data_IF_259480386251
#
_entry.id   IF_259480386251
#
_cell.length_a   1.000
_cell.length_b   1.000
_cell.length_c   1.000
_cell.angle_alpha   90.00
_cell.angle_beta   90.00
_cell.angle_gamma   90.00
#
_symmetry.space_group_name_H-M   'P 1'
#
loop_
_entity.id
_entity.type
_entity.pdbx_description
1 polymer ?
#
# COMPACT_ATOMS: atom_id res chain seq x y z
N UNK A 1 -5.66 -4.96 -11.95
CA UNK A 1 -5.67 -4.71 -10.67
C UNK A 1 -4.37 -4.21 -10.62
N UNK A 2 -4.29 -2.64 -10.52
CA UNK A 2 -2.29 -2.79 -9.87
C UNK A 2 -2.26 -3.41 -8.46
N UNK A 3 -0.82 -3.83 -8.75
CA UNK A 3 -0.78 -4.47 -7.52
C UNK A 3 1.34 -4.49 -7.78
N UNK A 4 1.65 -5.24 -6.56
CA UNK A 4 3.15 -5.00 -6.15
C UNK A 4 3.19 -6.53 -5.46
N UNK A 5 4.14 -7.37 -6.07
CA UNK A 5 4.46 -8.82 -5.40
C UNK A 5 6.13 -8.44 -4.85
N UNK A 6 6.32 -8.86 -3.67
CA UNK A 6 7.32 -8.77 -2.94
C UNK A 6 8.25 -10.18 -2.19
N UNK A 7 8.98 -10.27 -2.48
CA UNK A 7 9.86 -11.82 -2.15
C UNK A 7 10.69 -11.18 -0.69
N UNK A 8 10.71 -12.42 0.35
CA UNK A 8 11.25 -12.07 1.28
C UNK A 8 10.72 -12.89 2.34
N UNK A 9 11.11 -13.09 3.86
CA UNK A 9 10.70 -13.65 4.81
C UNK A 9 10.17 -12.57 5.35
N UNK A 10 8.48 -12.10 5.64
CA UNK A 10 8.35 -11.21 6.04
C UNK A 10 6.92 -11.54 7.10
N UNK A 11 7.10 -10.61 8.16
CA UNK A 11 5.93 -10.84 9.23
C UNK A 11 5.44 -9.51 9.24
N UNK A 12 3.49 -9.18 8.80
CA UNK A 12 3.17 -8.04 8.80
C UNK A 12 2.67 -7.80 9.87
N UNK A 13 2.41 -8.62 11.05
CA UNK A 13 2.11 -8.40 12.10
C UNK A 13 2.58 -6.68 13.22
N UNK A 14 4.16 -6.83 12.52
CA UNK A 14 4.33 -5.45 13.19
C UNK A 14 4.15 -4.42 13.03
N UNK A 15 3.71 -4.30 11.36
CA UNK A 15 2.64 -3.11 10.51
C UNK A 15 2.10 -2.77 11.03
N UNK A 16 1.09 -3.86 11.67
CA UNK A 16 -0.16 -3.55 12.16
C UNK A 16 0.14 -2.60 13.49
N UNK A 17 0.88 -3.09 14.24
CA UNK A 17 0.83 -3.14 15.40
C UNK A 17 1.91 -1.20 15.69
N UNK A 18 2.20 -1.26 14.85
CA UNK A 18 3.24 -0.08 14.87
C UNK A 18 2.19 0.93 13.71
N UNK A 19 1.31 0.52 13.13
CA UNK A 19 0.57 1.56 12.39
C UNK A 19 0.08 2.84 13.14
N UNK A 20 0.11 3.73 12.41
CA UNK A 20 -0.20 4.97 12.80
C UNK A 20 -1.04 5.74 11.43
N UNK A 21 -1.84 6.43 11.40
CA UNK A 21 -2.89 7.21 10.06
C UNK A 21 -1.60 8.23 9.84
N UNK A 22 -1.35 8.24 8.25
CA UNK A 22 -0.29 9.30 7.90
C UNK A 22 -0.75 10.21 6.73
N UNK A 23 -0.13 10.82 6.46
CA UNK A 23 -0.41 11.76 5.77
C UNK A 23 0.25 11.76 4.30
N UNK A 24 0.84 11.52 2.66
CA UNK A 24 1.88 11.80 1.91
C UNK A 24 1.16 12.74 0.46
N UNK A 25 2.57 13.24 0.00
CA UNK A 25 1.95 14.51 -0.93
C UNK A 25 2.66 14.12 -2.17
N UNK A 26 2.10 14.01 -2.84
CA UNK A 26 2.77 13.61 -4.22
C UNK A 26 2.35 13.91 -5.61
N UNK A 27 3.20 14.51 -6.43
CA UNK A 27 2.99 14.71 -7.38
C UNK A 27 1.31 15.69 -7.73
N UNK A 28 1.33 16.57 -6.55
CA UNK A 28 -0.47 16.91 -6.65
C UNK A 28 -1.50 16.08 -6.24
N UNK A 29 -1.03 15.25 -5.90
CA UNK A 29 -1.88 13.96 -5.12
C UNK A 29 -1.57 14.20 -3.27
N UNK A 30 -3.06 14.42 -2.53
CA UNK A 30 -3.16 14.25 -0.99
C UNK A 30 -3.19 12.58 -0.66
N UNK A 31 -2.68 12.07 -0.33
CA UNK A 31 -2.15 10.17 0.23
C UNK A 31 -3.07 10.29 1.74
N UNK A 32 -3.98 10.01 1.95
CA UNK A 32 -4.05 9.55 3.78
C UNK A 32 -3.75 8.17 3.79
N UNK A 33 -3.46 7.29 4.57
CA UNK A 33 -3.50 6.35 5.55
C UNK A 33 -4.59 6.42 6.76
N UNK A 34 -5.52 6.01 6.98
CA UNK A 34 -6.34 5.83 7.97
C UNK A 34 -6.74 4.56 9.03
N UNK A 35 -6.95 3.47 8.75
CA UNK A 35 -6.84 2.56 9.46
C UNK A 35 -6.61 1.25 8.79
N UNK A 36 -5.75 0.64 9.75
CA UNK A 36 -5.07 -1.06 9.38
C UNK A 36 -5.79 -2.11 10.17
N UNK A 37 -6.21 -3.23 9.34
CA UNK A 37 -6.96 -4.03 10.51
C UNK A 37 -6.34 -5.41 9.77
N UNK A 38 -6.21 -6.07 10.86
CA UNK A 38 -5.13 -7.80 10.63
C UNK A 38 -6.27 -8.51 11.08
N UNK A 39 -6.35 -9.43 9.93
CA UNK A 39 -7.17 -10.61 10.67
C UNK A 39 -6.99 -11.40 11.06
N UNK A 40 -7.96 -12.36 11.45
CA UNK A 40 -7.63 -13.35 12.86
C UNK A 40 -6.08 -14.39 12.72
N UNK A 41 -6.22 -14.85 11.31
CA UNK A 41 -4.56 -15.82 10.98
C UNK A 41 -3.15 -15.02 11.32
N UNK A 42 -3.44 -13.41 11.10
CA UNK A 42 -2.16 -12.66 11.05
C UNK A 42 -1.45 -12.72 9.68
N UNK A 43 -2.16 -12.79 8.71
CA UNK A 43 -1.71 -13.46 7.17
C UNK A 43 -1.93 -12.23 6.34
N UNK A 44 -2.95 -11.63 6.44
CA UNK A 44 -4.13 -10.15 6.20
C UNK A 44 -3.85 -8.88 6.74
N UNK A 45 -3.31 -8.01 6.13
CA UNK A 45 -3.46 -6.51 6.27
C UNK A 45 -4.71 -6.04 5.15
N UNK A 46 -5.89 -5.09 5.83
CA UNK A 46 -6.81 -4.84 5.52
C UNK A 46 -6.56 -2.92 5.83
N UNK A 47 -5.82 -2.33 4.67
CA UNK A 47 -5.65 -0.66 5.05
C UNK A 47 -6.61 0.24 4.51
N UNK A 48 -6.94 0.70 5.10
CA UNK A 48 -8.34 1.69 4.50
C UNK A 48 -7.37 3.42 4.09
N UNK A 49 -6.95 3.67 2.81
CA UNK A 49 -6.80 4.51 2.56
C UNK A 49 -7.55 5.90 1.72
N UNK A 50 -7.41 7.10 1.36
CA UNK A 50 -8.28 7.97 0.57
C UNK A 50 -7.43 8.84 -0.46
N UNK A 51 -7.55 8.95 -1.29
CA UNK A 51 -6.41 9.60 -2.46
C UNK A 51 -7.38 10.96 -2.78
N UNK A 52 -6.37 11.84 -2.93
CA UNK A 52 -7.38 13.38 -3.10
C UNK A 52 -6.36 14.36 -4.24
N UNK A 53 -7.23 14.86 -5.09
CA UNK A 53 -6.80 15.58 -6.19
C UNK A 53 -8.12 16.35 -6.55
N UNK A 54 -7.23 18.12 -6.35
CA UNK A 54 -8.44 19.21 -7.34
C UNK A 54 -9.90 18.58 -7.11
N UNK A 55 -10.44 18.47 -5.99
CA UNK A 55 -11.93 18.24 -5.18
C UNK A 55 -12.55 16.84 -5.77
N UNK A 56 -11.64 16.10 -6.65
CA UNK A 56 -11.43 14.73 -6.47
C UNK A 56 -11.31 13.95 -5.35
N UNK A 57 -11.86 13.25 -4.89
CA UNK A 57 -11.45 12.43 -3.86
C UNK A 57 -12.19 10.55 -3.65
N UNK A 58 -11.45 9.83 -3.48
CA UNK A 58 -11.75 8.20 -3.74
C UNK A 58 -11.47 7.84 -2.35
N UNK A 59 -12.19 6.90 -1.44
CA UNK A 59 -11.59 5.85 -0.49
C UNK A 59 -11.86 4.78 -1.27
N UNK A 60 -10.71 3.83 -0.49
CA UNK A 60 -10.48 2.55 -0.41
C UNK A 60 -9.84 1.79 0.14
N UNK A 61 -9.68 0.51 0.15
CA UNK A 61 -8.97 -0.79 0.65
C UNK A 61 -8.08 -0.73 -0.10
N UNK A 62 -6.58 -1.63 0.61
CA UNK A 62 -5.74 -2.06 0.28
C UNK A 62 -5.66 -3.26 1.14
N UNK A 63 -5.29 -4.12 0.37
CA UNK A 63 -5.50 -5.34 0.89
C UNK A 63 -3.47 -5.78 0.82
N UNK A 64 -2.70 -6.37 1.77
CA UNK A 64 -1.54 -7.03 2.21
C UNK A 64 -1.65 -8.29 2.25
N UNK A 65 -1.34 -9.46 1.52
CA UNK A 65 -1.71 -10.61 1.88
C UNK A 65 -0.24 -11.17 1.66
N UNK A 66 -0.17 -12.38 2.63
CA UNK A 66 0.88 -13.10 2.44
C UNK A 66 0.53 -14.39 2.14
N UNK A 67 1.45 -14.92 0.85
CA UNK A 67 1.31 -15.72 0.17
C UNK A 67 2.51 -16.92 0.45
N UNK A 68 2.30 -18.16 0.89
CA UNK A 68 4.12 -18.80 0.89
C UNK A 68 5.00 -17.83 1.26
N UNK A 69 5.86 -17.75 0.60
CA UNK A 69 7.18 -16.78 0.42
C UNK A 69 7.20 -15.59 -0.21
N UNK A 70 5.62 -15.02 -0.54
CA UNK A 70 5.78 -13.60 -0.79
C UNK A 70 4.62 -12.91 0.16
N UNK A 71 4.67 -11.66 -0.47
CA UNK A 71 3.74 -11.06 0.08
C UNK A 71 2.84 -9.67 -0.99
N UNK A 72 1.92 -10.06 -1.52
CA UNK A 72 1.18 -9.09 -2.46
C UNK A 72 0.64 -7.91 -2.26
N UNK A 73 0.88 -6.78 -2.62
CA UNK A 73 0.07 -5.53 -2.43
C UNK A 73 -0.65 -5.03 -3.14
N UNK A 74 -2.17 -4.76 -2.81
CA UNK A 74 -2.88 -4.94 -4.03
C UNK A 74 -4.24 -3.32 -3.63
N UNK A 75 -5.19 -3.55 -4.49
CA UNK A 75 -6.49 -2.81 -4.40
C UNK A 75 -7.46 -3.64 -3.51
N UNK A 76 -8.20 -3.63 -2.69
CA UNK A 76 -9.15 -4.14 -2.96
C UNK A 76 -10.22 -4.50 -3.65
N UNK A 77 -10.57 -5.60 -3.72
CA UNK A 77 -11.70 -6.20 -4.94
C UNK A 77 -12.67 -5.67 -4.68
N UNK A 78 -13.28 -5.45 -3.59
CA UNK A 78 -14.58 -5.10 -3.76
C UNK A 78 -14.47 -3.70 -3.50
N UNK A 79 -13.68 -2.86 -3.42
CA UNK A 79 -13.75 -1.64 -3.43
C UNK A 79 -13.66 -1.31 -4.74
N UNK A 80 -15.08 0.07 -5.30
CA UNK A 80 -15.24 0.34 -6.62
C UNK A 80 -14.71 1.47 -6.89
N UNK A 81 -12.91 1.78 -7.58
CA UNK A 81 -12.23 2.85 -7.27
C UNK A 81 -11.48 2.90 -8.68
N UNK A 82 -11.44 4.19 -9.50
CA UNK A 82 -10.91 4.65 -10.56
C UNK A 82 -9.11 4.29 -10.35
N UNK A 83 -8.30 3.30 -10.94
CA UNK A 83 -6.93 2.93 -10.93
C UNK A 83 -6.34 4.14 -11.51
N UNK A 84 -6.47 5.33 -11.09
CA UNK A 84 -5.85 6.60 -11.19
C UNK A 84 -4.29 6.62 -10.53
N UNK A 85 -3.69 7.88 -10.77
CA UNK A 85 -2.19 7.53 -9.87
C UNK A 85 -2.35 8.11 -8.59
N UNK A 86 -3.10 8.16 -8.07
CA UNK A 86 -3.17 8.45 -6.50
C UNK A 86 -3.24 7.05 -5.99
N UNK A 87 -4.29 6.50 -6.39
CA UNK A 87 -4.55 4.73 -6.20
C UNK A 87 -3.26 4.09 -6.38
N UNK A 88 -2.20 3.84 -7.50
CA UNK A 88 -0.91 3.58 -7.54
C UNK A 88 0.13 3.80 -6.78
N UNK A 89 0.06 4.98 -6.38
CA UNK A 89 1.06 5.92 -5.50
C UNK A 89 0.39 5.66 -3.80
N UNK A 90 -0.45 5.26 -3.77
CA UNK A 90 -0.53 4.84 -2.43
C UNK A 90 -0.36 3.01 -2.18
N UNK A 91 -0.35 2.33 -3.21
CA UNK A 91 -0.01 0.75 -2.79
C UNK A 91 1.75 1.21 -2.93
N UNK A 92 2.44 2.34 -3.43
CA UNK A 92 4.18 2.71 -3.18
C UNK A 92 3.87 2.63 -1.56
N UNK A 93 3.30 4.10 -1.13
CA UNK A 93 3.08 4.20 0.17
C UNK A 93 3.01 2.91 1.12
N UNK A 94 1.92 1.82 0.61
CA UNK A 94 2.18 0.87 1.86
C UNK A 94 3.55 -0.15 1.22
N UNK A 95 3.87 -0.23 0.38
CA UNK A 95 5.11 -0.85 0.07
C UNK A 95 5.84 -0.44 1.20
N UNK A 96 6.13 0.96 1.42
CA UNK A 96 7.58 1.23 1.97
C UNK A 96 7.03 1.36 3.86
N UNK A 97 5.92 0.95 3.85
CA UNK A 97 5.56 1.03 5.13
C UNK A 97 6.00 -0.42 5.81
N UNK A 98 5.69 -1.48 4.84
CA UNK A 98 6.05 -3.03 4.80
C UNK A 98 7.52 -3.15 4.68
N UNK A 99 8.02 -2.10 3.73
CA UNK A 99 9.60 -2.51 4.18
C UNK A 99 10.27 -2.19 5.10
N UNK A 100 9.85 -1.01 5.65
CA UNK A 100 10.70 -0.53 6.91
C UNK A 100 9.74 -1.03 8.47
N UNK A 101 9.15 -2.11 8.01
CA UNK A 101 9.38 -3.53 9.14
C UNK A 101 9.80 -4.84 8.87
N UNK A 102 10.57 -4.54 7.62
CA UNK A 102 10.62 -5.90 6.82
C UNK A 102 11.82 -5.59 6.30
N UNK A 103 13.00 -5.98 6.40
CA UNK A 103 14.22 -5.31 5.78
C UNK A 103 14.74 -6.13 4.62
N UNK A 104 14.05 -7.07 4.82
CA UNK A 104 14.74 -8.27 3.48
C UNK A 104 13.78 -8.30 2.41
N UNK A 105 12.86 -7.69 2.43
CA UNK A 105 11.60 -7.21 1.55
C UNK A 105 12.20 -7.01 0.55
N UNK A 106 12.20 -7.38 -0.40
CA UNK A 106 12.62 -6.83 -1.91
C UNK A 106 11.15 -7.43 -3.32
N UNK A 107 11.03 -6.38 -4.00
CA UNK A 107 9.39 -6.50 -4.70
C UNK A 107 10.22 -7.11 -6.02
N UNK A 108 9.53 -8.23 -6.42
CA UNK A 108 10.04 -9.10 -7.29
C UNK A 108 8.94 -9.16 -9.00
N UNK A 109 7.50 -8.46 -8.85
CA UNK A 109 6.92 -7.77 -9.88
C UNK A 109 5.85 -7.22 -9.54
N UNK A 110 5.51 -6.22 -10.27
CA UNK A 110 4.69 -5.50 -10.00
C UNK A 110 3.63 -4.78 -11.23
N UNK A 111 2.61 -4.95 -11.76
CA UNK A 111 2.02 -3.78 -12.90
C UNK A 111 2.03 -2.39 -12.88
N UNK A 112 2.76 -1.65 -12.01
CA UNK A 112 2.53 -0.59 -11.82
C UNK A 112 3.91 0.65 -12.81
N UNK A 113 3.52 1.57 -13.63
CA UNK A 113 4.41 2.04 -14.61
C UNK A 113 5.74 2.11 -13.51
N UNK A 114 6.82 1.74 -14.96
CA UNK A 114 8.10 1.83 -14.30
C UNK A 114 8.87 3.35 -13.73
N UNK A 115 8.20 4.28 -14.33
CA UNK A 115 8.69 5.97 -13.77
C UNK A 115 7.62 5.97 -12.03
N UNK A 116 6.80 5.23 -11.95
CA UNK A 116 6.52 5.36 -10.66
C UNK A 116 7.61 4.57 -9.58
N UNK A 117 8.59 3.65 -10.10
CA UNK A 117 8.75 2.69 -8.91
C UNK A 117 10.48 3.35 -8.13
N UNK A 118 10.94 4.65 -8.96
CA UNK A 118 11.68 5.44 -8.18
C UNK A 118 11.59 6.43 -7.62
N UNK A 119 10.26 6.54 -7.54
CA UNK A 119 9.48 7.69 -6.19
C UNK A 119 8.99 6.63 -4.90
N UNK A 120 9.56 7.77 -4.10
CA UNK A 120 9.09 7.61 -2.40
C UNK A 120 8.08 8.89 -2.22
N UNK A 121 6.77 8.43 -2.01
CA UNK A 121 5.57 9.78 -1.63
C UNK A 121 6.29 9.79 -0.31
N UNK A 122 6.78 11.74 -0.48
CA UNK A 122 7.60 12.09 0.56
C UNK A 122 6.46 12.39 1.77
N UNK A 123 7.01 12.13 3.25
CA UNK A 123 6.12 13.06 4.49
C UNK A 123 6.57 14.48 4.30
N UNK A 124 5.29 15.30 4.80
CA UNK A 124 5.60 16.61 4.58
C UNK A 124 6.55 17.23 5.27
#
# INVERSE_FOLDING_TARGET
>A
MPHIICTGVTDIRPVHAQFVPDRYDSNGWLIKTMKCYLDQTGRNLLIEAVAVRSGFSQNFYILVEHKENSLTIRIDLHTNVEKNEGVKRTLLVIRDLVASHNPALAVDKTNLPPEMMGETPGNP
#
